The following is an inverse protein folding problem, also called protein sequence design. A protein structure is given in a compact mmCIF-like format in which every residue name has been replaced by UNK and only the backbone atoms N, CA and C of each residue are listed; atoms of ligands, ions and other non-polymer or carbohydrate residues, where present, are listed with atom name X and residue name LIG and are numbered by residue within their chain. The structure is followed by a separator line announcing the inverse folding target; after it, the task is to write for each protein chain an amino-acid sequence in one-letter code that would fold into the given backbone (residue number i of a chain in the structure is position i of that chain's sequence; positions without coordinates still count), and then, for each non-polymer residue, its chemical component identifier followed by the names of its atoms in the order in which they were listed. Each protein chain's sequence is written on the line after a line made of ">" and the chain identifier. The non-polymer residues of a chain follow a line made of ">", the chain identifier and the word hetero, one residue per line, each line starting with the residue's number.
data_IF_487027266286
#
_entry.id   IF_487027266286
#
_cell.length_a   1.000
_cell.length_b   1.000
_cell.length_c   1.000
_cell.angle_alpha   90.00
_cell.angle_beta   90.00
_cell.angle_gamma   90.00
#
_symmetry.space_group_name_H-M   'P 1'
#
loop_
_entity.id
_entity.type
_entity.pdbx_description
1 polymer ?
#
# COMPACT_ATOMS: atom_id res chain seq x y z
N UNK A 1 17.45 -7.94 15.97
CA UNK A 1 17.08 -6.65 15.67
C UNK A 1 15.46 -7.62 15.56
N UNK A 2 14.78 -6.66 16.37
CA UNK A 2 13.13 -7.09 15.81
C UNK A 2 12.77 -6.89 14.35
N UNK A 3 11.87 -7.49 14.13
CA UNK A 3 11.20 -7.48 12.58
C UNK A 3 10.02 -6.78 12.48
N UNK A 4 10.69 -5.22 11.48
CA UNK A 4 8.89 -4.95 10.98
C UNK A 4 8.37 -4.72 10.03
N UNK A 5 7.39 -5.40 10.05
CA UNK A 5 6.50 -5.21 8.39
C UNK A 5 6.25 -4.08 8.26
N UNK A 6 6.15 -3.40 6.96
CA UNK A 6 5.65 -2.07 6.18
C UNK A 6 5.05 -2.44 5.15
N UNK A 7 3.53 -2.13 4.73
CA UNK A 7 3.04 -2.60 3.76
C UNK A 7 3.82 -0.78 2.90
N UNK A 8 3.44 -1.11 1.65
CA UNK A 8 3.99 -0.19 0.68
C UNK A 8 3.07 0.70 0.07
N UNK A 9 1.34 0.64 -0.02
CA UNK A 9 0.24 1.26 -0.94
C UNK A 9 -0.06 1.88 0.44
N UNK A 10 -0.56 3.00 0.03
CA UNK A 10 -0.77 4.57 1.39
C UNK A 10 0.12 4.50 2.63
N UNK A 11 0.88 3.57 2.56
CA UNK A 11 2.09 3.65 3.65
C UNK A 11 2.89 4.71 3.27
N UNK A 12 3.93 3.90 2.01
CA UNK A 12 4.86 4.36 2.01
C UNK A 12 4.69 5.64 0.78
N UNK A 13 3.87 5.05 -0.24
CA UNK A 13 3.50 5.65 -1.17
C UNK A 13 2.05 5.77 -1.70
N UNK A 14 1.16 6.61 -2.20
CA UNK A 14 0.13 6.70 -3.05
C UNK A 14 0.28 6.39 -4.57
N UNK A 15 -0.40 5.10 -4.78
CA UNK A 15 -0.41 4.49 -6.50
C UNK A 15 -1.23 5.38 -7.15
N UNK A 16 -1.07 5.94 -8.50
CA UNK A 16 -1.68 6.79 -9.19
C UNK A 16 -2.88 6.08 -9.62
N UNK A 17 -3.54 5.42 -8.89
CA UNK A 17 -5.30 4.77 -9.30
C UNK A 17 -6.33 6.02 -9.76
N UNK A 18 -5.98 6.42 -8.76
CA UNK A 18 -7.43 7.55 -8.91
C UNK A 18 -6.92 8.21 -10.00
N UNK A 19 -5.88 9.30 -10.19
CA UNK A 19 -5.54 9.91 -11.42
C UNK A 19 -6.20 9.19 -13.09
N UNK A 20 -5.41 7.61 -12.92
CA UNK A 20 -5.89 7.07 -13.59
C UNK A 20 -7.88 6.45 -14.30
N UNK A 21 -8.12 6.60 -13.15
CA UNK A 21 -9.73 6.57 -13.26
C UNK A 21 -10.07 7.94 -13.46
N UNK A 22 -9.81 9.03 -13.14
CA UNK A 22 -9.99 10.21 -13.74
C UNK A 22 -9.82 10.50 -14.90
N UNK A 23 -8.40 10.14 -15.84
CA UNK A 23 -8.24 10.08 -16.79
C UNK A 23 -9.03 9.07 -17.51
N UNK A 24 -9.17 8.22 -17.47
CA UNK A 24 -10.20 7.10 -18.28
C UNK A 24 -11.58 7.38 -18.22
N UNK A 25 -12.31 8.03 -17.39
CA UNK A 25 -13.82 8.62 -16.90
C UNK A 25 -14.00 9.75 -17.74
N UNK A 26 -12.89 10.92 -18.13
CA UNK A 26 -12.90 11.99 -18.07
C UNK A 26 -13.21 12.95 -16.51
N UNK A 27 -13.14 12.60 -15.54
CA UNK A 27 -13.36 13.22 -14.28
C UNK A 27 -13.17 13.96 -13.25
N UNK A 28 -12.54 14.55 -12.52
CA UNK A 28 -12.11 14.98 -11.39
C UNK A 28 -12.14 14.31 -10.09
N UNK A 29 -12.15 13.40 -9.26
CA UNK A 29 -12.50 13.11 -8.22
C UNK A 29 -11.58 13.25 -7.53
N UNK A 30 -11.87 13.29 -5.56
CA UNK A 30 -10.48 13.43 -4.77
C UNK A 30 -10.38 12.57 -3.72
N UNK A 31 -9.01 12.09 -3.67
CA UNK A 31 -8.80 11.30 -2.74
C UNK A 31 -9.69 11.33 -1.62
N UNK A 32 -9.52 12.52 -1.44
CA UNK A 32 -10.14 13.08 0.51
C UNK A 32 -11.63 12.74 0.29
N UNK A 33 -12.23 12.64 -1.11
CA UNK A 33 -13.76 12.92 -0.97
C UNK A 33 -13.98 10.83 -0.90
N UNK A 34 -12.95 10.68 -0.94
CA UNK A 34 -13.45 8.59 -1.33
C UNK A 34 -13.37 7.73 0.02
N UNK A 35 -14.00 7.03 0.28
CA UNK A 35 -14.32 6.19 1.71
C UNK A 35 -13.83 4.66 1.07
N UNK A 36 -13.92 4.20 0.02
CA UNK A 36 -13.79 2.47 -0.44
C UNK A 36 -12.36 2.55 -1.06
N UNK A 37 -11.55 2.09 -0.11
CA UNK A 37 -10.26 1.15 -0.23
C UNK A 37 -10.40 0.92 -1.96
N UNK A 38 -11.09 0.39 -2.55
CA UNK A 38 -11.38 -0.23 -3.86
C UNK A 38 -11.76 0.75 -4.67
N UNK A 39 -10.85 1.89 -4.88
CA UNK A 39 -11.11 3.08 -5.84
C UNK A 39 -11.97 2.19 -7.50
N UNK A 40 -11.34 1.62 -7.87
CA UNK A 40 -11.84 0.99 -9.12
C UNK A 40 -13.34 0.82 -8.78
N UNK A 41 -14.15 1.21 -8.00
CA UNK A 41 -15.35 0.48 -7.79
C UNK A 41 -15.90 1.71 -8.66
N UNK A 42 -15.01 3.14 -8.97
CA UNK A 42 -15.64 4.11 -9.73
C UNK A 42 -15.97 3.72 -10.65
N UNK A 43 -15.58 2.74 -11.27
CA UNK A 43 -15.68 2.51 -12.67
C UNK A 43 -16.57 1.03 -12.78
N UNK A 44 -18.20 1.85 -12.96
CA UNK A 44 -19.09 1.61 -13.22
C UNK A 44 -19.37 0.75 -14.26
N UNK A 45 -19.38 1.36 -15.20
CA UNK A 45 -19.25 0.83 -16.93
C UNK A 45 -17.93 1.17 -17.61
N UNK A 46 -17.77 0.24 -18.60
CA UNK A 46 -16.54 -0.22 -19.43
C UNK A 46 -15.48 -0.62 -18.89
N UNK A 47 -15.86 -1.47 -17.90
CA UNK A 47 -15.02 -2.25 -16.77
C UNK A 47 -13.44 -2.72 -17.55
N UNK A 48 -14.00 -3.35 -18.28
CA UNK A 48 -13.14 -4.31 -19.24
C UNK A 48 -12.01 -3.33 -20.09
N UNK A 49 -12.71 -2.21 -20.75
CA UNK A 49 -11.76 -1.44 -21.21
C UNK A 49 -10.96 -0.40 -20.31
N UNK A 50 -11.51 -0.67 -18.89
CA UNK A 50 -10.63 0.33 -18.12
C UNK A 50 -9.55 -0.75 -17.65
N UNK A 51 -9.65 -2.15 -17.59
CA UNK A 51 -8.51 -2.78 -16.83
C UNK A 51 -7.41 -3.16 -17.80
N UNK A 52 -8.08 -3.43 -19.05
CA UNK A 52 -6.79 -2.95 -20.64
C UNK A 52 -6.42 -1.48 -20.55
N UNK A 53 -6.72 -0.67 -20.21
CA UNK A 53 -5.98 0.77 -20.35
C UNK A 53 -5.06 0.44 -19.54
N UNK A 54 -5.52 0.50 -18.04
CA UNK A 54 -4.84 -0.29 -16.56
C UNK A 54 -3.53 -0.49 -16.84
N UNK A 55 -3.32 -1.78 -17.50
CA UNK A 55 -2.69 -2.53 -17.77
C UNK A 55 -1.09 -2.18 -18.75
N UNK A 56 -1.57 -0.46 -19.54
CA UNK A 56 -1.00 -0.01 -19.80
C UNK A 56 -0.24 0.94 -19.58
N UNK A 57 -0.27 0.87 -18.33
CA UNK A 57 0.02 2.21 -16.83
C UNK A 57 0.64 1.83 -16.23
N UNK A 58 1.86 2.46 -15.74
CA UNK A 58 2.70 1.88 -14.13
C UNK A 58 2.23 3.00 -13.09
N UNK A 59 1.73 2.22 -12.08
CA UNK A 59 0.65 3.35 -10.73
C UNK A 59 2.08 3.35 -10.17
N UNK A 60 3.12 4.05 -10.26
CA UNK A 60 4.51 4.34 -9.37
C UNK A 60 5.32 5.27 -10.34
N UNK A 61 5.12 5.01 -11.54
CA UNK A 61 6.24 5.97 -12.55
C UNK A 61 6.33 7.78 -12.11
N UNK A 62 5.57 8.30 -12.08
CA UNK A 62 5.48 9.30 -11.07
C UNK A 62 5.01 9.14 -9.50
N UNK A 63 5.03 7.98 -9.11
CA UNK A 63 4.36 8.43 -7.31
C UNK A 63 5.67 8.93 -6.67
N UNK A 64 5.21 10.11 -5.52
CA UNK A 64 6.19 10.06 -4.83
C UNK A 64 6.33 9.55 -3.35
N UNK A 65 7.26 9.41 -2.82
CA UNK A 65 7.54 9.05 -1.50
C UNK A 65 6.32 9.92 -0.63
N UNK A 66 5.75 9.63 0.26
CA UNK A 66 4.88 10.08 1.01
C UNK A 66 6.16 11.15 2.29
N UNK A 67 6.05 12.47 2.53
CA UNK A 67 6.40 13.30 3.57
C UNK A 67 7.24 12.51 4.61
N UNK A 68 8.43 12.83 4.51
CA UNK A 68 9.46 12.46 5.80
C UNK A 68 9.35 10.70 5.86
N UNK A 69 8.97 10.10 4.51
CA UNK A 69 9.19 8.55 4.62
C UNK A 69 10.45 8.37 4.47
N UNK A 70 11.40 8.64 3.49
CA UNK A 70 12.87 8.50 3.15
C UNK A 70 13.64 8.39 4.99
N UNK A 71 13.66 9.23 5.39
CA UNK A 71 14.72 9.74 6.46
C UNK A 71 13.93 8.69 7.50
N UNK A 72 12.53 8.91 7.73
CA UNK A 72 12.07 7.97 9.21
C UNK A 72 12.27 6.72 8.69
N UNK A 73 12.20 5.61 7.55
CA UNK A 73 13.08 4.37 7.12
C UNK A 73 14.32 3.93 7.13
N UNK A 74 15.13 4.67 6.91
CA UNK A 74 16.42 4.93 6.85
C UNK A 74 16.43 4.69 8.34
N UNK A 75 16.19 5.99 9.20
CA UNK A 75 16.25 5.84 10.61
C UNK A 75 16.08 4.21 11.48
N UNK A 76 14.66 4.20 10.58
CA UNK A 76 14.05 2.63 11.49
C UNK A 76 15.41 1.47 11.11
N UNK A 77 15.82 1.54 9.70
CA UNK A 77 16.84 0.19 9.38
C UNK A 77 18.19 0.39 10.36
N UNK A 78 18.37 1.11 10.82
CA UNK A 78 19.49 1.00 11.72
C UNK A 78 18.86 0.12 13.11
N UNK A 79 17.80 0.08 13.66
CA UNK A 79 17.08 0.11 14.86
C UNK A 79 16.27 -1.38 14.43
N UNK A 80 15.44 -1.40 13.13
CA UNK A 80 14.61 -2.92 13.24
C UNK A 80 15.51 -4.05 11.74
N UNK A 81 15.05 -4.62 11.77
CA UNK A 81 15.14 -5.52 10.42
C UNK A 81 13.90 -5.04 9.42
N UNK A 82 13.33 -4.37 8.88
CA UNK A 82 12.77 -4.01 7.70
C UNK A 82 12.19 -5.01 6.83
N UNK A 83 10.94 -4.90 6.53
CA UNK A 83 10.65 -5.58 5.19
C UNK A 83 9.38 -5.44 4.73
N UNK A 84 9.57 -4.74 3.48
CA UNK A 84 8.48 -3.92 2.87
C UNK A 84 7.63 -5.48 2.32
N UNK A 85 6.32 -5.14 3.06
CA UNK A 85 5.24 -6.44 2.33
C UNK A 85 3.89 -6.13 1.86
N UNK A 86 4.19 -6.41 0.70
CA UNK A 86 3.13 -5.54 -0.25
C UNK A 86 2.40 -6.45 -1.34
N UNK A 87 1.15 -6.14 -1.26
CA UNK A 87 0.23 -7.11 -2.59
C UNK A 87 0.47 -6.78 -4.01
N UNK A 88 0.70 -7.75 -5.28
CA UNK A 88 0.64 -7.40 -5.95
C UNK A 88 -0.65 -7.70 -6.96
N UNK A 89 -1.24 -8.43 -6.54
CA UNK A 89 -1.92 -9.11 -7.31
C UNK A 89 -3.51 -8.52 -7.50
N UNK A 90 -3.65 -8.21 -9.03
CA UNK A 90 -5.37 -7.90 -9.20
C UNK A 90 -6.22 -9.12 -9.16
N UNK A 91 -7.33 -8.95 -8.49
CA UNK A 91 -8.39 -9.80 -8.60
C UNK A 91 -9.83 -9.73 -9.53
N UNK A 92 -9.54 -8.32 -10.13
CA UNK A 92 -10.98 -8.64 -10.79
C UNK A 92 -10.38 -8.36 -12.06
N UNK A 93 -10.70 -9.94 -12.64
CA UNK A 93 -9.95 -9.50 -13.99
C UNK A 93 -9.05 -9.38 -14.49
N UNK A 94 -7.78 -9.27 -14.54
CA UNK A 94 -6.67 -8.68 -14.85
C UNK A 94 -5.49 -9.76 -13.86
N UNK A 95 -5.81 -10.71 -13.45
CA UNK A 95 -4.49 -12.01 -12.40
C UNK A 95 -3.05 -11.87 -13.69
N UNK A 96 -3.48 -12.25 -15.24
CA UNK A 96 -2.45 -12.31 -16.08
C UNK A 96 -1.39 -11.05 -16.04
N UNK A 97 -2.23 -9.54 -15.67
CA UNK A 97 -1.33 -8.50 -15.76
C UNK A 97 -0.67 -7.78 -14.23
N UNK A 98 -1.04 -8.67 -13.19
CA UNK A 98 -0.36 -9.02 -11.86
C UNK A 98 1.33 -8.95 -11.86
N UNK A 99 1.40 -9.70 -13.12
CA UNK A 99 3.75 -9.80 -13.13
C UNK A 99 3.50 -8.11 -13.27
N UNK A 100 3.22 -7.13 -14.12
CA UNK A 100 3.64 -5.74 -14.65
C UNK A 100 3.52 -5.21 -13.39
N UNK A 101 2.41 -5.60 -12.52
CA UNK A 101 2.31 -4.49 -11.35
C UNK A 101 3.52 -4.80 -10.10
N UNK A 102 3.89 -6.38 -9.85
CA UNK A 102 4.80 -6.66 -9.37
C UNK A 102 6.07 -6.09 -9.87
N UNK A 103 6.52 -6.01 -11.26
CA UNK A 103 7.66 -5.45 -11.92
C UNK A 103 7.64 -4.34 -11.22
N UNK A 104 6.88 -3.57 -11.43
CA UNK A 104 6.52 -1.63 -11.33
C UNK A 104 7.32 -1.49 -9.76
N UNK A 105 6.32 -2.41 -8.57
CA UNK A 105 7.01 -2.16 -7.51
C UNK A 105 8.20 -2.48 -7.12
N UNK A 106 8.58 -3.56 -7.43
CA UNK A 106 9.98 -3.58 -7.39
C UNK A 106 10.50 -2.91 -7.55
N UNK A 107 11.01 -2.38 -8.72
CA UNK A 107 11.56 -1.15 -9.63
C UNK A 107 11.28 0.01 -8.53
N UNK A 108 10.41 0.12 -8.37
CA UNK A 108 10.12 1.58 -7.63
C UNK A 108 10.41 1.33 -5.98
N UNK A 109 10.55 -0.04 -5.30
CA UNK A 109 11.33 0.25 -4.16
C UNK A 109 12.62 0.66 -4.29
N UNK A 110 13.23 0.05 -5.26
CA UNK A 110 14.68 -0.46 -5.09
C UNK A 110 15.22 1.29 -6.29
N UNK A 111 14.38 1.70 -6.64
CA UNK A 111 14.57 3.42 -6.75
C UNK A 111 15.03 4.29 -5.67
N UNK A 112 13.73 3.90 -5.21
CA UNK A 112 13.33 5.29 -4.10
C UNK A 112 13.80 4.68 -2.78
N UNK A 113 14.18 3.40 -2.18
CA UNK A 113 14.45 3.11 -1.12
C UNK A 113 15.63 2.10 -1.26
N UNK A 114 16.95 2.92 -1.89
CA UNK A 114 17.94 2.33 -1.97
C UNK A 114 18.53 1.30 -0.74
N UNK A 115 18.21 1.55 0.63
CA UNK A 115 18.66 1.33 1.10
C UNK A 115 18.37 0.07 1.77
N UNK A 116 17.51 -0.14 1.80
CA UNK A 116 16.42 -1.50 2.22
C UNK A 116 16.91 -2.52 0.55
N UNK A 117 17.57 -3.66 1.12
CA UNK A 117 17.75 -4.79 0.08
C UNK A 117 16.41 -5.41 -0.68
N UNK A 118 16.70 -5.97 -2.04
CA UNK A 118 15.49 -6.47 -2.53
C UNK A 118 15.19 -7.59 -2.17
N UNK A 119 16.29 -8.69 -1.48
CA UNK A 119 15.78 -9.51 -0.69
C UNK A 119 14.83 -9.16 0.64
N UNK A 120 14.62 -8.00 1.30
CA UNK A 120 13.87 -7.84 2.07
C UNK A 120 12.04 -7.35 1.83
N UNK A 121 11.89 -7.64 0.60
CA UNK A 121 10.95 -7.33 0.05
C UNK A 121 9.97 -8.99 -0.44
N UNK A 122 8.93 -8.71 0.03
CA UNK A 122 7.97 -9.74 0.15
C UNK A 122 6.56 -9.36 -1.09
N UNK A 123 6.53 -10.36 -1.77
CA UNK A 123 5.18 -10.10 -1.99
C UNK A 123 3.93 -10.85 -2.02
N UNK A 124 3.22 -10.73 -1.69
CA UNK A 124 1.93 -11.32 -1.18
C UNK A 124 0.62 -10.64 -1.25
N UNK A 125 -0.31 -11.82 -1.54
CA UNK A 125 -1.61 -11.46 -1.12
C UNK A 125 -2.26 -11.84 0.14
N UNK A 126 -1.55 -12.72 0.82
CA UNK A 126 -1.70 -12.90 2.43
C UNK A 126 -0.43 -12.36 3.15
N UNK A 127 -0.86 -11.37 3.89
CA UNK A 127 0.12 -11.10 4.73
C UNK A 127 0.25 -12.02 6.29
N UNK A 128 -0.61 -12.25 6.44
CA UNK A 128 -0.81 -13.09 7.74
C UNK A 128 0.19 -14.37 8.27
N UNK A 129 0.56 -14.95 6.78
CA UNK A 129 1.26 -15.96 7.18
C UNK A 129 2.60 -15.53 7.00
N UNK A 130 3.02 -14.24 7.40
CA UNK A 130 4.67 -13.66 7.84
C UNK A 130 4.58 -13.25 9.48
N UNK A 131 5.43 -14.37 9.90
CA UNK A 131 5.83 -13.59 11.42
C UNK A 131 6.43 -12.38 11.83
N UNK A 132 6.21 -11.49 12.32
CA UNK A 132 7.15 -10.46 13.06
C UNK A 132 6.27 -9.88 14.19
N UNK A 133 7.69 -9.18 14.99
CA UNK A 133 7.29 -8.23 16.03
C UNK A 133 6.34 -7.25 15.80
N UNK A 134 6.43 -6.53 15.00
CA UNK A 134 5.59 -5.28 14.57
C UNK A 134 5.10 -5.58 13.11
N UNK A 135 3.76 -4.62 13.20
CA UNK A 135 3.57 -4.49 11.42
C UNK A 135 2.79 -2.73 11.16
N UNK A 136 2.89 -2.12 10.11
CA UNK A 136 2.81 -1.09 9.84
C UNK A 136 1.88 -1.33 8.84
N UNK A 137 0.39 -1.05 8.70
CA UNK A 137 -0.37 -1.10 7.69
C UNK A 137 -1.38 0.00 7.37
N UNK A 138 -1.67 0.23 6.34
CA UNK A 138 -3.17 1.44 6.17
C UNK A 138 -4.58 0.03 6.28
N UNK A 139 -4.23 -1.16 6.96
CA UNK A 139 -5.61 -2.44 6.48
C UNK A 139 -5.58 -2.50 7.69
N UNK A 140 -6.24 -3.10 8.89
CA UNK A 140 -6.31 -3.48 10.23
C UNK A 140 -5.99 -5.02 9.93
N UNK A 141 -7.01 -5.30 9.25
CA UNK A 141 -7.04 -6.93 8.83
C UNK A 141 -5.32 -7.85 8.74
N UNK A 142 -4.50 -7.05 8.14
CA UNK A 142 -3.35 -7.18 7.50
C UNK A 142 -2.65 -7.45 8.94
N UNK A 143 -2.62 -6.32 10.31
CA UNK A 143 -2.08 -6.46 11.13
C UNK A 143 -2.44 -7.53 12.09
N UNK A 144 -3.64 -8.07 12.33
CA UNK A 144 -4.80 -8.82 13.16
C UNK A 144 -3.69 -10.08 14.22
N UNK A 145 -2.78 -10.84 13.20
CA UNK A 145 -1.89 -11.83 13.92
C UNK A 145 -0.53 -11.45 14.89
N UNK A 146 -0.09 -9.93 14.75
CA UNK A 146 0.96 -9.08 14.70
C UNK A 146 0.76 -8.65 16.23
N UNK A 147 2.04 -8.77 16.90
CA UNK A 147 2.09 -8.45 18.87
C UNK A 147 2.30 -6.77 18.79
N UNK A 148 2.59 -6.25 17.80
CA UNK A 148 2.09 -4.63 17.64
C UNK A 148 1.69 -4.62 16.27
N UNK A 149 0.64 -3.58 16.54
CA UNK A 149 0.22 -2.86 15.31
C UNK A 149 -0.06 -1.64 15.13
N UNK A 150 0.27 -0.93 14.31
CA UNK A 150 0.47 0.25 13.90
C UNK A 150 -0.03 0.54 12.61
N UNK A 151 -1.44 1.15 12.78
CA UNK A 151 -2.49 1.64 11.28
C UNK A 151 -1.84 2.75 11.27
N UNK A 152 -1.54 2.61 10.03
CA UNK A 152 -0.99 4.00 8.87
C UNK A 152 -2.22 4.72 8.51
N UNK A 153 -2.42 6.21 9.36
CA UNK A 153 -3.57 6.98 8.91
C UNK A 153 -3.76 7.00 7.20
N UNK A 154 -4.93 6.61 6.65
CA UNK A 154 -4.78 6.68 5.10
C UNK A 154 -6.90 7.45 4.83
N UNK A 155 -6.77 7.69 4.24
CA UNK A 155 -8.08 8.22 2.99
C UNK A 155 -9.10 7.15 3.59
N UNK A 156 -9.27 5.62 3.25
CA UNK A 156 -10.24 4.63 3.84
C UNK A 156 -10.58 4.12 4.67
N UNK A 157 -9.53 4.53 6.06
CA UNK A 157 -9.38 4.17 7.23
C UNK A 157 -9.33 5.13 8.72
N UNK A 158 -10.27 6.12 7.78
CA UNK A 158 -10.54 7.76 8.70
C UNK A 158 -12.04 7.12 9.78
N UNK A 159 -12.76 6.38 9.66
CA UNK A 159 -13.67 5.88 10.11
C UNK A 159 -13.47 5.08 11.42
N UNK A 160 -12.38 3.86 11.21
CA UNK A 160 -11.40 3.34 12.48
C UNK A 160 -11.84 4.61 13.74
N UNK A 161 -12.06 4.16 14.79
CA UNK A 161 -12.08 4.87 16.03
C UNK A 161 -10.98 4.78 16.84
N UNK A 162 -10.38 5.27 17.29
CA UNK A 162 -9.49 5.73 18.60
C UNK A 162 -10.22 3.93 19.67
N UNK A 163 -10.88 4.22 19.98
CA UNK A 163 -11.35 3.01 21.04
C UNK A 163 -11.47 1.41 20.00
N UNK A 164 -11.58 1.48 18.64
CA UNK A 164 -11.70 0.38 18.24
C UNK A 164 -10.02 0.33 18.20
N UNK A 165 -9.42 0.98 18.35
CA UNK A 165 -7.94 0.63 17.82
C UNK A 165 -7.57 -0.25 19.12
N UNK A 166 -8.09 0.63 20.48
CA UNK A 166 -7.61 0.42 21.91
C UNK A 166 -8.09 -1.28 21.91
N UNK A 167 -9.34 -1.74 21.55
CA UNK A 167 -9.56 -2.70 21.87
C UNK A 167 -8.85 -3.74 20.94
N UNK A 168 -8.43 -3.94 19.90
CA UNK A 168 -7.07 -4.37 19.58
C UNK A 168 -6.08 -4.47 19.24
N UNK A 169 -5.46 -3.56 20.24
CA UNK A 169 -4.22 -3.47 20.67
C UNK A 169 -3.19 -2.11 19.60
N UNK A 170 -4.21 -1.76 18.90
CA UNK A 170 -3.30 -0.95 17.66
C UNK A 170 -3.08 0.40 18.42
N UNK A 171 -2.49 1.00 17.45
CA UNK A 171 -2.15 2.44 17.55
C UNK A 171 -1.99 3.18 15.97
N UNK A 172 -3.16 4.36 16.00
CA UNK A 172 -2.89 4.95 14.66
C UNK A 172 -1.40 5.92 14.67
N UNK A 173 -0.79 6.19 13.27
CA UNK A 173 0.12 6.75 13.06
C UNK A 173 0.08 7.59 11.71
N UNK A 174 0.40 8.72 11.53
CA UNK A 174 0.46 9.59 10.20
C UNK A 174 1.59 9.81 10.08
N UNK A 175 1.73 10.64 8.91
CA UNK A 175 3.45 10.98 8.54
C UNK A 175 3.11 12.67 9.62
#
# INVERSE_FOLDING_TARGET
>A
MKRLLIDMDNCITDPLILEYINEFKNTNYKLDEQTDFYLQNLVTRNKEQFWKFLNEKNLYENAELKDNCYETLKELNEIYDIYIVTSYLWKDGMIDASGNNLANKYNYLKEKLPFIKPEKYIFTTNKNIIEADIGIDDRLNNLTHLNKKILFDAWHNKNITDEELETIGAVRVNN
#
